data_IF_266476581959
#
_entry.id   IF_266476581959
#
_cell.length_a   1.000
_cell.length_b   1.000
_cell.length_c   1.000
_cell.angle_alpha   90.00
_cell.angle_beta   90.00
_cell.angle_gamma   90.00
#
_symmetry.space_group_name_H-M   'P 1'
#
loop_
_entity.id
_entity.type
_entity.pdbx_description
1 polymer ?
#
# COMPACT_ATOMS: atom_id res chain seq x y z
N UNK A 1 18.32 -8.47 -63.74
CA UNK A 1 18.33 -9.10 -62.43
C UNK A 1 18.74 -7.47 -61.16
N UNK A 2 18.92 -6.12 -62.12
CA UNK A 2 19.34 -4.82 -61.22
C UNK A 2 17.94 -4.38 -60.97
N UNK A 3 16.56 -4.78 -60.96
CA UNK A 3 15.54 -4.05 -60.88
C UNK A 3 14.68 -4.78 -59.13
N UNK A 4 15.88 -5.70 -58.84
CA UNK A 4 14.98 -6.78 -57.98
C UNK A 4 15.63 -6.40 -56.34
N UNK A 5 16.71 -5.47 -56.25
CA UNK A 5 17.54 -5.56 -55.20
C UNK A 5 16.82 -4.39 -54.73
N UNK A 6 16.40 -3.21 -55.19
CA UNK A 6 15.99 -1.83 -54.42
C UNK A 6 14.69 -1.85 -53.35
N UNK A 7 13.78 -2.87 -53.96
CA UNK A 7 12.30 -3.12 -52.80
C UNK A 7 13.15 -4.32 -51.85
N UNK A 8 14.20 -4.78 -51.63
CA UNK A 8 14.78 -5.84 -50.76
C UNK A 8 15.40 -4.58 -49.86
N UNK A 9 16.17 -3.66 -50.51
CA UNK A 9 16.76 -2.77 -49.53
C UNK A 9 15.80 -2.06 -48.51
N UNK A 10 14.89 -1.76 -49.29
CA UNK A 10 13.41 -0.84 -48.78
C UNK A 10 12.85 -1.73 -47.80
N UNK A 11 12.22 -3.01 -47.76
CA UNK A 11 12.10 -3.45 -47.23
C UNK A 11 12.55 -3.78 -45.50
N UNK A 12 14.02 -4.40 -45.83
CA UNK A 12 14.97 -4.31 -44.53
C UNK A 12 14.52 -3.12 -43.66
N UNK A 13 14.94 -1.76 -44.30
CA UNK A 13 15.02 -0.58 -43.89
C UNK A 13 13.64 -0.99 -42.48
N UNK A 14 11.90 -0.96 -43.22
CA UNK A 14 11.03 -0.83 -42.23
C UNK A 14 11.27 -1.86 -41.15
N UNK A 15 12.41 -3.27 -41.61
CA UNK A 15 12.68 -3.96 -40.43
C UNK A 15 13.14 -3.86 -39.25
N UNK A 16 13.97 -2.84 -39.39
CA UNK A 16 15.01 -1.96 -38.20
C UNK A 16 14.37 -0.79 -37.79
N UNK A 17 13.18 -0.46 -37.83
CA UNK A 17 12.80 1.10 -37.57
C UNK A 17 11.99 0.79 -36.49
N UNK A 18 11.44 -0.54 -35.92
CA UNK A 18 10.95 -0.77 -34.40
C UNK A 18 11.25 -0.94 -33.57
N UNK A 19 12.43 -0.80 -32.74
CA UNK A 19 12.88 -0.92 -31.77
C UNK A 19 14.12 0.13 -31.36
N UNK A 20 13.96 1.56 -31.41
CA UNK A 20 14.79 2.50 -30.81
C UNK A 20 13.84 3.27 -30.00
N UNK A 21 12.76 3.41 -30.03
CA UNK A 21 11.92 4.54 -29.35
C UNK A 21 11.29 5.03 -27.65
N UNK A 22 11.31 3.60 -27.37
CA UNK A 22 11.00 3.37 -26.02
C UNK A 22 11.91 3.80 -24.69
N UNK A 23 13.20 3.76 -24.86
CA UNK A 23 14.03 4.23 -23.61
C UNK A 23 14.14 5.98 -24.00
N UNK A 24 14.18 6.73 -24.55
CA UNK A 24 14.29 8.30 -24.67
C UNK A 24 13.03 8.84 -24.08
N UNK A 25 12.15 8.23 -24.90
CA UNK A 25 10.47 8.09 -24.06
C UNK A 25 10.22 8.35 -22.84
N UNK A 26 10.75 7.10 -22.80
CA UNK A 26 10.43 7.06 -20.84
C UNK A 26 11.35 7.83 -20.12
N UNK A 27 12.88 7.94 -20.48
CA UNK A 27 13.81 9.04 -19.55
C UNK A 27 13.18 10.21 -19.56
N UNK A 28 12.50 10.93 -20.59
CA UNK A 28 11.91 11.92 -20.83
C UNK A 28 10.52 12.01 -20.19
N UNK A 29 9.71 11.42 -19.71
CA UNK A 29 8.71 11.26 -19.17
C UNK A 29 9.00 11.08 -17.55
N UNK A 30 10.35 10.23 -17.71
CA UNK A 30 10.12 9.93 -16.17
C UNK A 30 10.76 11.71 -15.33
N UNK A 31 11.99 12.15 -16.27
CA UNK A 31 12.48 13.49 -15.66
C UNK A 31 10.85 14.86 -15.46
N UNK A 32 9.90 14.02 -15.49
CA UNK A 32 8.81 15.21 -15.34
C UNK A 32 8.06 15.12 -14.29
N UNK A 33 8.76 13.96 -13.57
CA UNK A 33 8.26 13.57 -11.84
C UNK A 33 9.31 13.20 -11.30
N UNK A 34 8.76 13.27 -10.30
CA UNK A 34 9.93 12.99 -8.82
C UNK A 34 9.20 11.69 -8.47
N UNK A 35 10.13 10.77 -8.16
CA UNK A 35 9.82 9.53 -7.81
C UNK A 35 10.79 9.36 -6.79
N UNK A 36 9.60 8.76 -5.60
CA UNK A 36 10.24 8.86 -4.37
C UNK A 36 10.13 7.22 -3.90
N UNK A 37 10.90 6.39 -3.63
CA UNK A 37 10.87 5.11 -2.78
C UNK A 37 11.67 4.94 -1.82
N UNK A 38 10.64 4.70 -0.60
CA UNK A 38 10.95 4.49 0.97
C UNK A 38 11.43 2.88 1.16
N UNK A 39 12.25 2.65 2.05
CA UNK A 39 12.60 0.97 2.48
C UNK A 39 13.71 1.56 3.69
N UNK A 40 14.59 0.21 3.27
CA UNK A 40 15.92 0.32 4.40
C UNK A 40 17.01 0.00 3.60
N UNK A 41 17.87 0.39 3.74
CA UNK A 41 19.51 -0.36 3.39
C UNK A 41 20.64 -0.65 4.44
N UNK A 42 21.52 -1.51 4.18
CA UNK A 42 22.77 -1.42 5.01
C UNK A 42 22.32 -1.65 6.65
N UNK A 43 20.86 -1.71 7.40
CA UNK A 43 20.22 -1.70 8.60
C UNK A 43 19.60 -0.32 8.84
N UNK A 44 19.30 0.40 7.66
CA UNK A 44 19.06 2.15 7.84
C UNK A 44 17.69 2.50 7.60
N UNK A 45 17.10 2.81 8.14
CA UNK A 45 15.69 3.39 7.59
C UNK A 45 16.55 4.83 6.59
N UNK A 46 15.72 4.65 5.01
CA UNK A 46 16.37 5.27 4.31
C UNK A 46 15.13 5.90 3.01
N UNK A 47 15.03 6.53 1.95
CA UNK A 47 14.79 6.79 1.42
C UNK A 47 15.13 7.13 -0.19
N UNK A 48 14.83 6.64 -1.45
CA UNK A 48 15.58 7.40 -2.81
C UNK A 48 14.93 8.56 -3.25
N UNK A 49 15.36 9.81 -3.76
CA UNK A 49 14.46 10.59 -4.65
C UNK A 49 15.33 10.33 -6.20
N UNK A 50 14.31 10.03 -7.03
CA UNK A 50 15.47 9.39 -8.44
C UNK A 50 16.19 8.63 -8.82
N UNK A 51 16.36 8.08 -7.50
CA UNK A 51 17.57 6.93 -7.69
C UNK A 51 18.77 7.72 -6.44
N UNK A 52 18.71 8.56 -5.92
CA UNK A 52 19.55 9.31 -5.13
C UNK A 52 19.45 8.58 -3.96
N UNK A 53 19.80 8.04 -2.85
CA UNK A 53 19.63 7.60 -1.66
C UNK A 53 20.13 8.72 -0.42
N UNK A 54 18.61 8.70 0.46
CA UNK A 54 18.70 10.05 1.28
C UNK A 54 18.61 9.25 2.80
N UNK A 55 19.42 8.80 3.32
CA UNK A 55 19.34 8.40 4.90
C UNK A 55 18.61 9.16 5.35
N UNK A 56 17.57 8.41 6.65
CA UNK A 56 16.86 9.10 7.61
C UNK A 56 17.53 9.27 9.49
N UNK A 57 17.32 10.20 9.51
CA UNK A 57 17.94 10.68 10.83
C UNK A 57 17.07 9.79 12.02
N UNK A 58 18.31 9.54 12.74
CA UNK A 58 17.78 7.55 13.73
C UNK A 58 17.12 6.55 13.48
N UNK A 59 17.87 6.61 12.05
CA UNK A 59 16.96 5.31 11.32
C UNK A 59 17.64 3.99 11.27
N UNK A 60 18.59 3.80 12.05
CA UNK A 60 19.42 2.67 12.42
C UNK A 60 18.48 1.58 13.16
N UNK A 61 18.51 0.35 12.50
CA UNK A 61 17.38 -1.13 12.60
C UNK A 61 16.02 -0.70 12.27
N UNK A 62 15.61 0.41 11.53
CA UNK A 62 14.38 0.67 10.91
C UNK A 62 14.19 0.95 9.59
N UNK A 63 12.95 0.62 9.29
CA UNK A 63 12.30 0.42 7.70
C UNK A 63 11.35 1.64 8.03
N UNK A 64 11.47 2.37 6.22
CA UNK A 64 10.59 3.01 5.94
C UNK A 64 9.04 2.10 5.44
N UNK A 65 8.04 2.49 5.84
CA UNK A 65 7.08 1.20 5.24
C UNK A 65 6.42 2.65 4.46
N UNK A 66 6.03 4.04 4.24
CA UNK A 66 5.44 4.40 3.30
C UNK A 66 5.99 5.95 4.15
N UNK A 67 6.60 6.16 2.24
CA UNK A 67 6.59 7.74 2.36
C UNK A 67 4.84 8.65 1.55
N UNK A 68 5.07 9.35 1.61
CA UNK A 68 3.97 10.64 0.88
C UNK A 68 4.89 11.80 0.61
N UNK A 69 4.58 12.64 -0.61
CA UNK A 69 5.13 13.84 -0.53
C UNK A 69 3.67 14.90 -0.78
N UNK A 70 3.57 16.17 -0.09
CA UNK A 70 3.29 16.83 -0.37
C UNK A 70 3.33 18.19 -0.16
N UNK A 71 3.21 18.91 -1.50
CA UNK A 71 3.81 20.82 -1.16
C UNK A 71 5.40 20.37 -0.64
N UNK A 72 5.72 20.13 -1.27
CA UNK A 72 7.43 19.73 -0.85
C UNK A 72 7.82 18.70 0.70
N UNK A 73 6.89 18.69 1.34
CA UNK A 73 7.09 17.84 2.30
C UNK A 73 6.92 16.66 2.61
N UNK A 74 7.98 15.92 2.68
CA UNK A 74 8.16 14.79 3.16
C UNK A 74 7.70 13.97 4.76
N UNK A 75 6.89 12.89 4.28
CA UNK A 75 6.21 12.42 5.72
C UNK A 75 6.69 10.83 5.20
N UNK A 76 6.97 9.83 6.24
CA UNK A 76 7.60 8.83 6.14
C UNK A 76 6.82 8.03 7.30
N UNK A 77 6.37 6.77 7.20
CA UNK A 77 5.76 5.78 8.54
C UNK A 77 6.73 4.84 8.12
N UNK A 78 7.26 4.47 9.57
CA UNK A 78 8.26 3.26 9.51
C UNK A 78 8.08 2.61 10.96
N UNK A 79 8.64 1.74 11.52
CA UNK A 79 8.80 0.24 11.77
C UNK A 79 10.15 -0.36 12.43
N UNK A 80 10.26 -0.74 13.65
CA UNK A 80 11.42 -1.81 14.00
C UNK A 80 11.62 -2.95 13.17
N UNK A 81 10.43 -3.54 12.10
CA UNK A 81 10.08 -5.01 11.63
C UNK A 81 9.91 -4.62 9.79
N UNK A 82 10.13 -5.00 9.24
CA UNK A 82 10.44 -5.24 7.58
C UNK A 82 8.64 -5.39 7.30
N UNK A 83 7.95 -5.91 7.77
CA UNK A 83 6.02 -6.13 8.02
C UNK A 83 5.84 -5.02 8.63
N UNK A 84 4.62 -4.00 8.41
CA UNK A 84 4.18 -3.47 8.96
C UNK A 84 3.06 -4.68 10.11
N UNK A 85 3.26 -4.48 11.10
CA UNK A 85 2.65 -5.60 12.47
C UNK A 85 2.22 -4.82 13.18
N UNK A 86 0.38 -4.33 12.89
CA UNK A 86 -0.57 -4.07 13.67
C UNK A 86 -0.45 -4.07 15.38
N UNK A 87 0.38 -5.39 15.62
CA UNK A 87 0.63 -5.63 17.19
C UNK A 87 1.50 -5.38 17.66
N UNK A 88 2.82 -4.53 17.16
CA UNK A 88 3.96 -3.83 17.61
C UNK A 88 3.33 -2.84 19.04
N UNK A 89 4.26 -3.05 19.72
CA UNK A 89 4.10 -1.89 20.61
C UNK A 89 4.50 -0.54 19.97
N UNK A 90 4.02 0.37 20.70
CA UNK A 90 3.72 1.62 20.26
C UNK A 90 5.41 2.39 19.74
N UNK A 91 6.32 2.10 20.88
CA UNK A 91 7.69 2.30 20.59
C UNK A 91 8.14 1.87 19.86
N UNK A 92 7.64 1.08 18.84
CA UNK A 92 8.31 0.41 17.63
C UNK A 92 7.90 1.00 16.27
N UNK A 93 7.16 2.39 16.49
CA UNK A 93 6.51 2.99 15.18
C UNK A 93 6.94 4.63 15.38
N UNK A 94 7.41 4.54 14.29
CA UNK A 94 7.89 6.04 14.25
C UNK A 94 7.45 7.10 12.75
N UNK A 95 7.38 8.08 12.87
CA UNK A 95 7.39 8.98 11.48
C UNK A 95 8.38 10.05 11.52
N UNK A 96 8.84 10.51 9.80
CA UNK A 96 9.28 11.16 9.84
C UNK A 96 8.75 12.29 9.08
N UNK A 97 8.61 13.55 9.48
CA UNK A 97 8.73 14.36 8.73
C UNK A 97 10.11 15.87 8.57
N UNK A 98 10.06 15.69 6.95
CA UNK A 98 11.20 16.59 6.87
C UNK A 98 12.23 15.98 7.48
N UNK A 99 12.23 14.68 7.22
CA UNK A 99 14.01 14.27 8.27
C UNK A 99 14.02 14.06 9.56
N UNK A 100 13.31 14.72 10.43
CA UNK A 100 12.82 15.08 11.81
C UNK A 100 12.06 13.44 12.04
N UNK A 101 12.57 12.63 12.91
CA UNK A 101 11.92 11.72 13.41
C UNK A 101 11.18 11.92 14.65
N UNK A 102 9.85 11.74 14.94
CA UNK A 102 9.10 11.70 15.98
C UNK A 102 8.75 10.21 15.82
N UNK A 103 8.83 9.58 17.57
CA UNK A 103 8.10 8.12 18.26
C UNK A 103 6.59 8.63 18.38
N UNK A 104 5.99 7.78 17.75
CA UNK A 104 4.04 7.50 17.64
C UNK A 104 3.76 7.93 19.21
N UNK A 105 4.14 7.05 19.62
CA UNK A 105 3.30 7.03 21.19
C UNK A 105 3.67 8.42 22.12
N UNK A 106 4.92 9.48 21.59
CA UNK A 106 4.94 10.41 22.01
C UNK A 106 4.46 11.71 21.12
N UNK A 107 4.09 11.27 19.63
CA UNK A 107 3.77 12.17 19.10
C UNK A 107 1.86 12.01 18.84
N UNK A 108 1.11 10.89 18.82
CA UNK A 108 -0.54 10.65 19.54
C UNK A 108 -0.85 11.07 20.95
N UNK A 109 -1.67 11.51 20.98
CA UNK A 109 -2.64 11.95 21.81
C UNK A 109 -2.97 10.52 22.67
N UNK A 110 -2.53 10.69 23.98
CA UNK A 110 -3.53 9.35 24.91
C UNK A 110 -3.44 8.10 24.27
N UNK A 111 -1.83 7.85 23.94
CA UNK A 111 -1.30 6.45 23.67
C UNK A 111 -0.84 5.88 25.07
N UNK A 112 -1.23 4.98 25.74
CA UNK A 112 -1.10 4.22 26.48
C UNK A 112 0.42 3.44 26.65
N UNK A 113 0.94 3.73 27.26
CA UNK A 113 2.11 3.10 27.76
C UNK A 113 2.09 1.55 27.45
N UNK A 114 3.12 0.96 26.89
CA UNK A 114 2.73 -0.71 26.53
C UNK A 114 3.24 -1.02 27.77
N UNK A 115 1.94 -2.31 28.17
CA UNK A 115 2.10 -2.95 29.52
C UNK A 115 1.35 -4.00 29.37
N UNK A 116 1.15 -4.76 30.36
CA UNK A 116 0.52 -6.20 30.43
C UNK A 116 -0.66 -5.79 30.11
N UNK A 117 -1.48 -4.85 30.51
CA UNK A 117 -2.79 -4.26 30.52
C UNK A 117 -3.34 -3.63 29.63
N UNK A 118 -2.16 -3.16 28.38
CA UNK A 118 -2.52 -2.50 27.41
C UNK A 118 -1.97 -2.71 25.91
N UNK A 119 -2.60 -2.58 24.60
CA UNK A 119 -2.22 -2.97 23.78
C UNK A 119 -2.32 -1.89 22.85
N UNK A 120 -1.84 -1.45 22.06
CA UNK A 120 -2.05 -0.51 21.23
C UNK A 120 -1.24 -0.76 19.78
N UNK A 121 -2.11 -0.61 18.40
CA UNK A 121 -2.02 -1.38 17.36
C UNK A 121 -1.78 0.08 15.99
N UNK A 122 -1.50 0.76 15.08
CA UNK A 122 -1.33 1.62 14.15
C UNK A 122 -1.61 0.63 12.94
N UNK A 123 -2.41 1.26 12.11
CA UNK A 123 -2.94 0.88 10.75
C UNK A 123 -0.93 0.85 9.88
N UNK A 124 -1.04 -0.06 8.98
CA UNK A 124 0.08 0.31 8.19
C UNK A 124 -0.45 1.62 7.29
N UNK A 125 -1.38 2.34 7.40
CA UNK A 125 -1.68 2.96 5.68
C UNK A 125 -1.16 4.68 6.64
N UNK A 126 -0.78 5.44 6.25
CA UNK A 126 -0.79 6.68 6.49
C UNK A 126 -1.30 8.03 5.32
N UNK A 127 -2.14 8.46 5.55
CA UNK A 127 -2.58 9.30 4.53
C UNK A 127 -2.27 10.95 5.10
N UNK A 128 -1.68 11.87 4.14
CA UNK A 128 -1.76 13.28 4.16
C UNK A 128 -2.85 13.99 3.09
N UNK A 129 -3.00 14.90 3.55
CA UNK A 129 -4.52 15.76 2.86
C UNK A 129 -4.04 17.14 3.42
N UNK A 130 -3.59 18.15 2.62
CA UNK A 130 -3.94 19.79 2.79
C UNK A 130 -2.81 19.97 4.21
N UNK A 131 -1.49 19.18 4.12
CA UNK A 131 -0.69 19.26 5.01
C UNK A 131 -1.45 18.66 6.59
N UNK A 132 -2.45 18.27 7.13
CA UNK A 132 -2.49 17.11 8.25
C UNK A 132 -2.44 15.86 7.52
N UNK A 133 -1.89 15.15 8.85
CA UNK A 133 -1.61 13.71 8.66
C UNK A 133 -2.00 13.04 9.79
N UNK A 134 -3.15 11.74 8.70
CA UNK A 134 -3.84 11.16 9.31
C UNK A 134 -3.68 9.93 9.75
N UNK A 135 -3.64 9.21 10.56
CA UNK A 135 -3.42 7.81 10.86
C UNK A 135 -4.85 7.22 11.78
N UNK A 136 -4.85 5.73 11.82
CA UNK A 136 -5.73 5.29 11.97
C UNK A 136 -5.42 3.79 12.67
N UNK A 137 -5.67 3.49 14.34
CA UNK A 137 -5.42 2.59 14.39
C UNK A 137 -6.38 1.82 16.04
N UNK A 138 -6.14 1.00 17.17
CA UNK A 138 -6.65 0.82 18.17
C UNK A 138 -5.90 0.67 19.03
N UNK A 139 -6.51 0.76 20.80
CA UNK A 139 -6.31 0.47 21.81
C UNK A 139 -6.91 -0.86 22.30
N UNK A 140 -6.27 -1.16 22.81
CA UNK A 140 -6.74 -2.70 23.90
C UNK A 140 -6.50 -2.75 24.84
N UNK A 141 -7.58 -2.27 26.09
CA UNK A 141 -7.34 -2.60 27.71
C UNK A 141 -7.48 -3.94 28.55
N UNK A 142 -6.46 -4.53 28.87
CA UNK A 142 -6.69 -5.85 29.44
C UNK A 142 -7.67 -5.62 30.86
N UNK A 143 -8.37 -5.48 31.33
CA UNK A 143 -9.14 -5.46 32.77
C UNK A 143 -9.21 -6.62 33.45
N UNK A 144 -8.35 -6.83 34.35
CA UNK A 144 -8.36 -8.29 35.28
C UNK A 144 -9.77 -8.45 35.79
N UNK A 145 -10.56 -8.17 35.64
CA UNK A 145 -12.07 -8.06 36.74
C UNK A 145 -12.73 -8.43 35.28
N UNK A 146 -12.54 -8.19 33.93
CA UNK A 146 -13.27 -8.82 32.81
C UNK A 146 -12.56 -9.46 32.56
N UNK A 147 -13.85 -10.49 31.56
CA UNK A 147 -13.14 -11.85 30.93
C UNK A 147 -13.43 -11.29 29.58
N UNK A 148 -13.39 -10.25 28.79
CA UNK A 148 -12.52 -9.99 27.64
C UNK A 148 -12.13 -8.28 27.57
N UNK A 149 -10.88 -8.44 27.00
CA UNK A 149 -10.71 -7.37 26.72
C UNK A 149 -11.14 -6.03 26.24
N UNK A 150 -11.40 -5.23 26.07
CA UNK A 150 -12.34 -4.08 25.76
C UNK A 150 -11.21 -2.94 24.71
N UNK A 151 -11.26 -3.01 23.21
CA UNK A 151 -10.62 -2.74 21.70
C UNK A 151 -11.54 -1.23 21.29
N UNK A 152 -10.69 -0.25 21.26
CA UNK A 152 -11.13 0.76 21.16
C UNK A 152 -10.56 1.41 20.01
N UNK A 153 -11.14 1.92 18.65
CA UNK A 153 -11.14 2.33 17.32
C UNK A 153 -10.28 3.51 17.22
N UNK A 154 -9.62 4.23 17.31
CA UNK A 154 -9.30 5.63 16.79
C UNK A 154 -8.64 6.50 15.54
N UNK A 155 -8.76 7.57 15.15
CA UNK A 155 -8.14 8.20 14.54
C UNK A 155 -7.19 8.95 14.98
N UNK A 156 -6.11 9.25 14.46
CA UNK A 156 -5.60 11.06 14.97
C UNK A 156 -5.25 11.55 13.67
N UNK A 157 -5.92 13.03 13.86
CA UNK A 157 -4.85 14.10 13.08
C UNK A 157 -4.63 14.99 13.88
N UNK A 158 -3.15 15.02 12.97
CA UNK A 158 -1.67 15.30 13.44
C UNK A 158 -1.84 15.93 14.72
N UNK A 159 -1.52 14.49 15.26
CA UNK A 159 -1.53 13.40 17.01
C UNK A 159 -3.14 14.07 17.39
N UNK A 160 -3.88 14.46 17.02
CA UNK A 160 -5.55 14.52 17.66
C UNK A 160 -5.98 13.40 17.78
N UNK A 161 -6.30 12.41 19.16
CA UNK A 161 -7.70 11.30 18.75
C UNK A 161 -8.90 12.04 18.72
N UNK A 162 -9.49 11.02 17.95
CA UNK A 162 -10.62 10.93 17.63
C UNK A 162 -11.19 9.65 17.65
N UNK A 163 -11.79 9.29 19.02
CA UNK A 163 -12.84 7.89 19.18
C UNK A 163 -13.47 7.79 17.54
N UNK A 164 -13.79 6.88 17.09
CA UNK A 164 -14.28 5.73 16.26
C UNK A 164 -15.32 4.57 16.63
N UNK A 165 -15.30 4.34 17.14
CA UNK A 165 -15.91 2.89 17.83
C UNK A 165 -15.19 2.44 19.19
N UNK A 166 -16.14 2.14 20.08
CA UNK A 166 -15.64 1.36 21.19
C UNK A 166 -16.59 -0.26 20.95
N UNK A 167 -15.87 -1.27 20.34
CA UNK A 167 -16.10 -2.33 20.23
C UNK A 167 -15.90 -3.56 21.48
N UNK A 168 -16.31 -4.42 21.93
CA UNK A 168 -16.44 -5.47 23.23
C UNK A 168 -16.09 -6.77 22.60
N UNK A 169 -16.68 -6.70 21.44
CA UNK A 169 -16.42 -7.84 20.47
C UNK A 169 -15.18 -7.93 19.21
N UNK A 170 -14.77 -8.69 19.19
CA UNK A 170 -13.20 -8.68 18.21
C UNK A 170 -13.19 -7.80 16.71
N UNK A 171 -12.93 -6.82 16.96
CA UNK A 171 -13.06 -6.01 15.91
C UNK A 171 -12.14 -5.73 15.15
N UNK A 172 -11.23 -5.89 13.68
CA UNK A 172 -10.59 -6.12 12.79
C UNK A 172 -10.44 -4.48 11.64
N UNK A 173 -9.91 -3.67 11.74
CA UNK A 173 -9.94 -3.00 10.27
C UNK A 173 -9.12 -3.50 9.61
N UNK A 174 -9.56 -3.59 8.11
CA UNK A 174 -8.73 -3.66 7.15
C UNK A 174 -7.90 -2.96 6.45
N UNK A 175 -8.90 -1.75 5.83
CA UNK A 175 -8.83 -0.69 4.81
C UNK A 175 -8.83 0.75 5.67
N UNK A 176 -8.36 1.27 5.28
CA UNK A 176 -9.03 3.05 5.56
C UNK A 176 -8.58 3.99 4.44
N UNK A 177 -9.43 5.12 4.33
CA UNK A 177 -8.97 5.71 3.13
C UNK A 177 -9.64 7.39 3.73
N UNK A 178 -8.99 8.35 3.06
CA UNK A 178 -9.48 9.67 3.49
C UNK A 178 -9.67 10.61 1.91
N UNK A 179 -11.16 11.25 1.83
CA UNK A 179 -10.87 11.66 1.05
C UNK A 179 -12.05 13.11 0.95
N UNK A 180 -11.69 14.47 0.85
CA UNK A 180 -12.04 15.42 1.29
C UNK A 180 -12.50 15.52 3.30
N UNK A 181 -11.92 15.11 3.88
CA UNK A 181 -11.53 15.39 5.12
C UNK A 181 -12.40 14.26 5.73
N UNK A 182 -13.85 13.48 4.91
CA UNK A 182 -14.02 12.13 4.91
C UNK A 182 -13.13 11.00 5.31
N UNK A 183 -13.09 10.29 6.65
CA UNK A 183 -12.51 8.90 7.37
C UNK A 183 -13.08 8.06 6.77
N UNK A 184 -12.98 7.19 5.99
CA UNK A 184 -13.56 5.56 6.05
C UNK A 184 -12.56 4.88 6.37
N UNK A 185 -13.09 4.11 6.67
CA UNK A 185 -12.46 2.39 6.95
C UNK A 185 -13.50 1.14 7.98
N UNK A 186 -12.88 0.38 7.27
CA UNK A 186 -13.54 -1.37 7.11
C UNK A 186 -13.33 -1.55 8.53
N UNK A 187 -14.34 -2.64 9.08
CA UNK A 187 -14.75 -2.88 10.78
C UNK A 187 -15.13 -4.47 10.13
N UNK A 188 -14.52 -5.34 11.10
CA UNK A 188 -15.51 -6.35 11.34
C UNK A 188 -16.54 -6.19 12.78
N UNK A 189 -17.61 -6.24 12.58
CA UNK A 189 -18.41 -5.70 13.96
C UNK A 189 -19.55 -7.81 14.45
N UNK A 190 -20.12 -7.69 16.02
CA UNK A 190 -20.75 -8.56 16.23
C UNK A 190 -20.42 -10.06 16.11
N UNK A 191 -18.91 -10.15 16.20
CA UNK A 191 -18.59 -11.64 16.09
C UNK A 191 -18.69 -12.53 16.66
N UNK A 192 -19.26 -13.54 16.39
CA UNK A 192 -19.59 -14.71 17.30
C UNK A 192 -18.75 -15.73 16.93
N UNK A 193 -17.97 -16.63 17.58
CA UNK A 193 -17.66 -18.40 17.36
C UNK A 193 -18.67 -19.02 16.85
N UNK A 194 -19.71 -19.38 17.75
CA UNK A 194 -20.53 -20.53 17.41
C UNK A 194 -22.15 -20.23 17.01
N UNK A 195 -22.20 -20.26 15.62
CA UNK A 195 -21.84 -20.37 14.58
C UNK A 195 -20.63 -19.07 14.27
N UNK A 196 -19.59 -19.37 13.62
CA UNK A 196 -18.99 -18.24 13.18
C UNK A 196 -19.56 -17.42 12.36
N UNK A 197 -19.89 -16.08 12.60
CA UNK A 197 -20.82 -15.22 12.13
C UNK A 197 -20.16 -13.76 12.46
N UNK A 198 -19.57 -12.58 11.81
CA UNK A 198 -19.42 -11.71 11.71
C UNK A 198 -20.09 -10.61 11.04
N UNK A 199 -20.19 -9.65 10.94
CA UNK A 199 -21.16 -8.20 9.93
C UNK A 199 -19.68 -7.28 9.87
N UNK A 200 -19.55 -7.28 8.18
CA UNK A 200 -18.55 -6.31 8.01
C UNK A 200 -18.91 -5.03 7.42
N UNK A 201 -18.27 -4.20 7.90
CA UNK A 201 -18.92 -2.92 7.34
C UNK A 201 -17.63 -1.79 7.30
N UNK A 202 -18.21 -0.30 7.20
CA UNK A 202 -16.82 0.49 7.30
C UNK A 202 -18.22 1.64 8.13
N UNK A 203 -17.03 2.25 8.69
CA UNK A 203 -17.12 4.01 9.47
C UNK A 203 -17.20 4.80 8.18
N UNK A 204 -17.69 6.23 8.01
CA UNK A 204 -17.82 7.24 7.51
C UNK A 204 -17.92 8.30 8.32
N UNK A 205 -17.37 9.04 8.64
CA UNK A 205 -17.49 9.84 10.00
C UNK A 205 -17.91 9.38 11.54
N UNK A 206 -17.61 8.44 12.14
CA UNK A 206 -18.15 8.02 13.11
C UNK A 206 -19.97 7.21 12.69
N UNK A 207 -19.81 7.11 11.91
CA UNK A 207 -21.23 6.25 11.23
C UNK A 207 -21.15 4.99 10.58
N UNK A 208 -21.17 4.02 11.52
CA UNK A 208 -21.55 2.71 10.89
C UNK A 208 -22.11 1.96 9.46
N UNK A 209 -21.94 2.06 8.51
CA UNK A 209 -22.74 1.23 7.52
C UNK A 209 -22.13 -0.33 7.06
N UNK A 210 -23.44 -1.17 7.60
CA UNK A 210 -23.23 -2.56 7.03
C UNK A 210 -23.13 -2.65 5.70
N UNK A 211 -21.58 -3.81 5.01
CA UNK A 211 -21.85 -4.15 3.76
C UNK A 211 -22.47 -5.32 3.60
N UNK A 212 -21.88 -6.34 4.50
CA UNK A 212 -21.94 -7.55 4.56
C UNK A 212 -21.66 -8.65 5.79
N UNK A 213 -22.18 -10.05 5.58
CA UNK A 213 -22.42 -10.71 6.79
C UNK A 213 -20.64 -11.81 6.24
N UNK A 214 -20.01 -12.04 7.13
CA UNK A 214 -19.34 -13.42 7.12
C UNK A 214 -18.01 -13.14 5.63
N UNK A 215 -17.75 -11.69 5.60
CA UNK A 215 -16.90 -11.49 4.61
C UNK A 215 -15.84 -10.26 5.21
N UNK A 216 -14.81 -10.15 4.30
CA UNK A 216 -13.41 -9.09 4.19
C UNK A 216 -13.51 -8.02 3.49
N UNK A 217 -13.07 -6.54 3.45
CA UNK A 217 -12.80 -5.21 2.75
C UNK A 217 -11.34 -5.87 3.26
N UNK A 218 -10.86 -6.01 1.52
CA UNK A 218 -9.56 -6.53 1.19
C UNK A 218 -8.83 -5.22 0.81
N UNK A 219 -9.95 -4.00 -0.07
CA UNK A 219 -9.50 -2.92 0.00
C UNK A 219 -10.68 -2.06 0.11
N UNK A 220 -10.02 -0.85 0.09
CA UNK A 220 -11.30 0.34 0.15
C UNK A 220 -11.05 1.61 -0.83
N UNK A 221 -11.56 2.03 -1.92
CA UNK A 221 -10.75 2.91 -2.26
C UNK A 221 -12.19 4.00 -2.87
N UNK A 222 -11.80 5.39 -2.23
CA UNK A 222 -12.60 6.55 -2.33
C UNK A 222 -12.30 7.44 -3.64
N UNK A 223 -13.12 7.93 -4.11
CA UNK A 223 -12.90 9.35 -5.07
C UNK A 223 -14.29 9.86 -5.14
N UNK A 224 -13.64 10.66 -6.35
CA UNK A 224 -14.75 11.61 -6.77
C UNK A 224 -16.24 11.11 -7.51
N UNK A 225 -16.00 9.78 -8.09
CA UNK A 225 -16.84 9.07 -8.54
C UNK A 225 -17.20 8.10 -7.46
N UNK A 226 -17.65 7.54 -6.25
CA UNK A 226 -17.78 7.01 -5.33
C UNK A 226 -17.44 6.56 -4.28
N UNK A 227 -17.23 5.41 -3.40
CA UNK A 227 -17.04 4.52 -2.45
C UNK A 227 -16.97 3.11 -3.02
N UNK A 228 -15.91 2.60 -3.21
CA UNK A 228 -15.49 1.09 -3.68
C UNK A 228 -15.22 0.51 -2.57
N UNK A 229 -15.54 -0.99 -2.27
CA UNK A 229 -15.37 -1.85 -1.54
C UNK A 229 -14.89 -3.36 -2.21
N UNK A 230 -13.68 -3.49 -2.47
CA UNK A 230 -13.28 -5.33 -2.43
C UNK A 230 -13.61 -6.22 -1.74
N UNK A 231 -14.45 -7.27 -1.81
CA UNK A 231 -15.21 -7.95 -0.96
C UNK A 231 -15.03 -9.43 -0.69
N UNK A 232 -14.54 -10.20 -0.16
CA UNK A 232 -13.94 -11.13 -0.15
C UNK A 232 -15.20 -12.01 0.80
N UNK A 233 -15.81 -12.84 0.50
CA UNK A 233 -16.76 -13.80 1.47
C UNK A 233 -15.79 -15.04 1.95
N UNK A 234 -15.42 -15.02 3.09
CA UNK A 234 -14.60 -16.20 3.78
C UNK A 234 -14.92 -17.08 3.89
N UNK A 235 -16.16 -17.63 3.97
CA UNK A 235 -16.77 -19.16 4.03
C UNK A 235 -16.68 -19.24 2.36
N UNK A 236 -16.98 -19.36 1.27
CA UNK A 236 -16.82 -19.83 0.29
C UNK A 236 -15.49 -19.18 -0.91
N UNK A 237 -14.99 -17.79 -0.11
CA UNK A 237 -14.01 -17.19 -1.11
C UNK A 237 -14.45 -16.60 -2.46
N UNK A 238 -15.40 -16.48 -2.69
CA UNK A 238 -16.10 -15.76 -3.59
C UNK A 238 -15.47 -14.38 -3.18
N UNK A 239 -15.36 -13.60 -4.11
CA UNK A 239 -15.06 -11.85 -4.30
C UNK A 239 -16.11 -10.91 -5.24
N UNK A 240 -15.94 -10.08 -4.68
CA UNK A 240 -16.93 -9.43 -5.56
C UNK A 240 -16.37 -7.61 -5.42
N UNK A 241 -16.94 -6.60 -6.00
CA UNK A 241 -16.49 -5.44 -6.10
C UNK A 241 -17.92 -4.67 -5.82
N UNK A 242 -18.42 -3.94 -4.66
CA UNK A 242 -19.21 -3.54 -4.32
C UNK A 242 -19.44 -1.76 -4.33
N UNK A 243 -20.12 -0.97 -4.92
CA UNK A 243 -20.13 0.47 -5.16
C UNK A 243 -21.27 0.96 -3.68
N UNK A 244 -20.52 1.67 -2.72
CA UNK A 244 -21.72 1.55 -1.40
C UNK A 244 -22.19 2.43 -1.71
N UNK A 245 -22.48 3.47 -2.74
CA UNK A 245 -22.97 4.67 -2.41
C UNK A 245 -24.19 3.99 -3.45
N UNK A 246 -23.91 3.65 -4.12
CA UNK A 246 -25.62 2.84 -4.74
C UNK A 246 -26.09 1.40 -4.19
N UNK A 247 -25.13 0.57 -3.50
CA UNK A 247 -25.32 -0.69 -3.14
C UNK A 247 -24.78 -1.66 -4.64
N UNK A 248 -24.78 -1.10 -5.22
CA UNK A 248 -24.72 -1.91 -6.81
C UNK A 248 -23.04 -3.06 -6.41
N UNK A 249 -23.49 -4.02 -7.42
CA UNK A 249 -22.42 -5.17 -7.28
C UNK A 249 -21.78 -4.85 -8.21
N UNK A 250 -20.51 -4.69 -9.05
CA UNK A 250 -19.86 -4.56 -9.61
C UNK A 250 -19.19 -5.39 -10.32
N UNK A 251 -19.24 -5.51 -11.13
CA UNK A 251 -18.51 -7.22 -11.73
C UNK A 251 -16.78 -6.96 -11.64
N UNK A 252 -16.29 -7.90 -11.45
CA UNK A 252 -14.80 -7.72 -11.32
C UNK A 252 -13.84 -8.62 -12.77
N UNK A 253 -12.92 -8.01 -13.31
CA UNK A 253 -12.61 -8.99 -14.50
C UNK A 253 -12.82 -10.77 -14.13
N UNK A 254 -12.62 -10.87 -15.35
CA UNK A 254 -13.44 -12.50 -15.71
C UNK A 254 -12.05 -13.98 -15.76
N UNK A 255 -11.58 -14.74 -15.12
CA UNK A 255 -10.87 -15.35 -14.90
C UNK A 255 -9.52 -14.55 -14.63
N UNK A 256 -9.08 -13.96 -13.11
CA UNK A 256 -7.99 -13.77 -13.19
C UNK A 256 -6.96 -15.01 -12.64
N UNK A 257 -5.70 -14.80 -12.85
CA UNK A 257 -4.57 -15.66 -12.70
C UNK A 257 -4.24 -16.05 -11.63
N UNK A 258 -5.07 -15.41 -10.37
CA UNK A 258 -4.95 -15.22 -9.06
C UNK A 258 -5.78 -14.82 -8.50
N UNK A 259 -5.25 -14.37 -7.12
CA UNK A 259 -6.02 -13.43 -6.54
C UNK A 259 -6.41 -12.00 -6.81
N UNK A 260 -7.54 -11.13 -6.76
CA UNK A 260 -6.94 -9.57 -6.94
C UNK A 260 -6.93 -9.49 -5.69
N UNK A 261 -6.22 -8.46 -4.93
CA UNK A 261 -5.76 -8.31 -3.96
C UNK A 261 -6.04 -6.45 -3.61
N UNK A 262 -5.87 -5.56 -4.42
CA UNK A 262 -6.45 -4.19 -4.34
C UNK A 262 -6.82 -3.89 -5.73
N UNK A 263 -7.14 -2.43 -5.87
CA UNK A 263 -8.26 -1.87 -6.28
C UNK A 263 -7.86 -0.23 -6.57
N UNK A 264 -7.32 0.40 -7.33
CA UNK A 264 -7.09 1.96 -8.03
C UNK A 264 -7.67 1.67 -9.08
N UNK A 265 -8.38 3.16 -8.89
CA UNK A 265 -8.57 3.79 -10.19
C UNK A 265 -8.30 5.29 -9.95
N UNK A 266 -7.90 5.85 -11.15
CA UNK A 266 -7.14 7.14 -11.48
C UNK A 266 -7.41 7.49 -13.08
N UNK A 267 -8.16 9.04 -12.81
CA UNK A 267 -8.83 9.05 -14.18
C UNK A 267 -10.22 8.65 -14.26
N UNK A 268 -9.52 8.15 -15.07
CA UNK A 268 -11.07 6.86 -16.35
C UNK A 268 -10.36 5.58 -16.34
N UNK A 269 -9.30 5.61 -15.75
CA UNK A 269 -8.40 3.68 -15.56
C UNK A 269 -8.95 3.51 -14.83
N UNK A 270 -9.19 1.94 -14.30
CA UNK A 270 -10.15 1.19 -13.19
C UNK A 270 -8.40 0.11 -13.43
N UNK A 271 -8.03 -0.14 -12.10
CA UNK A 271 -6.87 -1.04 -11.85
C UNK A 271 -7.27 -2.03 -10.63
N UNK A 272 -6.95 -2.99 -11.42
CA UNK A 272 -7.27 -4.11 -10.42
C UNK A 272 -6.01 -5.27 -10.04
N UNK A 273 -5.30 -5.24 -8.95
CA UNK A 273 -3.98 -5.37 -8.65
C UNK A 273 -3.80 -7.08 -8.25
N UNK A 274 -2.80 -7.91 -8.51
CA UNK A 274 -3.10 -8.86 -8.02
C UNK A 274 -1.40 -9.44 -7.49
N UNK A 275 -1.48 -10.53 -7.17
CA UNK A 275 0.38 -10.63 -6.64
C UNK A 275 1.12 -10.63 -7.97
N UNK A 276 1.03 -11.04 -8.97
CA UNK A 276 1.61 -11.25 -10.47
C UNK A 276 0.92 -10.22 -11.45
N UNK A 277 0.06 -9.65 -11.43
CA UNK A 277 -0.51 -9.66 -12.36
C UNK A 277 -0.99 -8.09 -11.70
N UNK A 278 -1.78 -7.55 -13.29
CA UNK A 278 -2.67 -6.46 -12.94
C UNK A 278 -3.52 -6.11 -14.05
N UNK A 279 -5.13 -5.78 -14.18
CA UNK A 279 -6.02 -5.29 -15.34
C UNK A 279 -5.65 -3.94 -15.26
N UNK A 280 -5.55 -3.26 -16.64
CA UNK A 280 -5.91 -2.27 -16.37
C UNK A 280 -7.24 -1.94 -17.71
N UNK A 281 -8.38 -1.76 -16.66
CA UNK A 281 -10.09 -1.78 -16.79
C UNK A 281 -9.96 -3.45 -17.33
N UNK A 282 -10.27 -3.83 -18.50
CA UNK A 282 -10.71 -4.89 -19.10
C UNK A 282 -9.32 -5.97 -19.57
N UNK A 283 -8.29 -5.19 -19.65
CA UNK A 283 -6.96 -5.77 -20.27
C UNK A 283 -6.02 -6.39 -19.25
N UNK A 284 -6.08 -7.53 -19.18
CA UNK A 284 -4.83 -8.14 -18.60
C UNK A 284 -3.26 -8.07 -18.98
N UNK A 285 -2.75 -7.51 -17.74
CA UNK A 285 -1.28 -7.63 -17.68
C UNK A 285 -0.35 -8.31 -16.72
N UNK A 286 0.03 -9.44 -17.46
CA UNK A 286 0.32 -10.68 -16.81
C UNK A 286 2.18 -10.24 -16.89
N UNK A 287 2.41 -9.86 -15.51
CA UNK A 287 4.22 -10.00 -15.31
C UNK A 287 4.89 -10.95 -15.47
N UNK A 288 5.87 -10.58 -16.46
CA UNK A 288 6.85 -12.01 -16.47
C UNK A 288 8.25 -11.22 -16.67
N UNK A 289 8.79 -10.99 -15.84
CA UNK A 289 10.44 -11.01 -16.25
C UNK A 289 11.18 -11.87 -15.91
N UNK A 290 12.23 -11.87 -16.77
CA UNK A 290 13.00 -13.35 -17.04
C UNK A 290 13.56 -12.99 -15.99
N UNK A 291 13.94 -12.21 -15.30
CA UNK A 291 14.78 -12.45 -13.62
C UNK A 291 14.19 -12.60 -12.66
N UNK A 292 12.68 -13.06 -12.88
CA UNK A 292 11.46 -13.42 -11.97
C UNK A 292 11.62 -12.44 -10.67
N UNK A 293 10.99 -10.98 -11.30
CA UNK A 293 10.68 -9.63 -10.70
C UNK A 293 9.09 -9.80 -10.67
N UNK A 294 8.30 -10.62 -10.50
CA UNK A 294 7.37 -10.83 -11.02
C UNK A 294 6.06 -10.89 -9.89
N UNK A 295 6.48 -10.29 -8.68
CA UNK A 295 5.64 -10.52 -7.31
C UNK A 295 5.37 -8.76 -6.86
N UNK A 296 4.37 -7.94 -7.09
CA UNK A 296 3.90 -7.03 -6.98
C UNK A 296 4.03 -6.21 -4.91
N UNK A 297 4.78 -5.12 -5.00
CA UNK A 297 4.76 -5.10 -3.23
C UNK A 297 3.49 -3.86 -3.44
N UNK A 298 4.59 -2.54 -4.30
CA UNK A 298 3.74 -1.68 -4.46
C UNK A 298 3.47 -1.02 -5.75
N UNK A 299 2.28 -0.54 -5.62
CA UNK A 299 1.74 0.12 -6.92
C UNK A 299 1.37 0.94 -7.04
N UNK A 300 1.74 2.31 -8.30
CA UNK A 300 1.15 3.33 -8.41
C UNK A 300 1.02 3.75 -10.17
N UNK A 301 0.17 4.53 -10.20
CA UNK A 301 -0.15 5.27 -11.50
C UNK A 301 0.39 6.97 -11.87
N UNK A 302 0.58 7.38 -12.08
CA UNK A 302 0.89 9.09 -12.48
C UNK A 302 1.16 8.99 -13.94
N UNK A 303 0.32 9.72 -14.49
CA UNK A 303 0.85 10.24 -15.76
C UNK A 303 0.54 9.26 -17.09
N UNK A 304 -0.58 8.25 -16.74
CA UNK A 304 -0.88 6.79 -17.44
C UNK A 304 -0.01 5.93 -17.40
N UNK A 305 1.68 6.40 -16.58
CA UNK A 305 2.76 5.14 -16.34
C UNK A 305 1.99 4.69 -14.59
N UNK A 306 2.29 3.22 -15.11
CA UNK A 306 2.53 2.13 -13.87
C UNK A 306 4.17 2.15 -13.40
N UNK A 307 3.58 2.78 -12.03
CA UNK A 307 5.23 2.13 -11.13
C UNK A 307 5.24 1.19 -10.25
N UNK A 308 5.87 0.21 -10.05
CA UNK A 308 6.01 -0.86 -9.09
C UNK A 308 6.95 -1.17 -8.52
N UNK A 309 7.03 -1.84 -7.40
CA UNK A 309 8.34 -2.12 -6.45
C UNK A 309 7.41 -3.91 -6.75
N UNK A 310 8.52 -4.35 -7.22
CA UNK A 310 8.52 -6.24 -7.26
C UNK A 310 9.81 -6.97 -6.86
N UNK A 311 9.29 -7.82 -6.03
CA UNK A 311 10.37 -8.79 -5.77
C UNK A 311 10.26 -10.17 -6.51
N UNK A 312 11.33 -11.10 -5.81
CA UNK A 312 11.57 -12.66 -6.50
C UNK A 312 10.69 -12.94 -6.23
N UNK A 313 9.87 -14.18 -6.61
CA UNK A 313 9.27 -15.38 -6.46
C UNK A 313 9.79 -16.15 -5.53
N UNK A 314 9.79 -16.70 -4.06
CA UNK A 314 9.84 -17.69 -3.53
C UNK A 314 11.10 -16.67 -2.40
N UNK A 315 11.43 -15.81 -2.80
CA UNK A 315 12.51 -15.15 -1.99
C UNK A 315 11.55 -14.06 -0.63
N UNK A 316 12.19 -13.80 0.61
CA UNK A 316 11.87 -13.36 1.74
C UNK A 316 11.60 -11.68 1.04
N UNK A 317 11.00 -10.94 2.00
CA UNK A 317 10.67 -9.74 1.18
C UNK A 317 11.51 -8.48 1.29
N UNK A 318 12.81 -8.79 2.12
CA UNK A 318 14.01 -8.37 2.59
C UNK A 318 14.78 -8.67 1.17
N UNK A 319 14.79 -9.11 0.38
CA UNK A 319 16.19 -9.67 -0.40
C UNK A 319 16.03 -9.54 -1.90
N UNK A 320 15.38 -8.91 -2.38
CA UNK A 320 15.58 -8.30 -3.83
C UNK A 320 14.58 -7.58 -4.46
N UNK A 321 14.25 -6.10 -4.11
CA UNK A 321 13.20 -5.63 -4.86
C UNK A 321 13.71 -4.61 -5.82
N UNK A 322 13.26 -4.29 -7.03
CA UNK A 322 13.35 -3.83 -8.16
C UNK A 322 12.00 -2.65 -8.40
N UNK A 323 12.80 -1.58 -8.92
CA UNK A 323 11.63 -0.85 -9.40
C UNK A 323 11.17 -0.62 -10.64
N UNK A 324 10.16 -0.96 -11.19
CA UNK A 324 9.83 -0.59 -12.44
C UNK A 324 9.16 -0.20 -12.80
N UNK A 325 9.03 0.72 -14.50
CA UNK A 325 8.01 1.67 -14.80
C UNK A 325 7.65 0.92 -16.41
N UNK A 326 5.86 1.01 -16.20
CA UNK A 326 5.70 0.30 -17.44
C UNK A 326 6.38 -1.11 -18.16
N UNK A 327 6.89 -1.36 -16.67
CA UNK A 327 7.41 -3.28 -16.85
C UNK A 327 9.01 -3.17 -17.49
N UNK A 328 9.39 -2.04 -17.73
CA UNK A 328 10.78 -1.46 -17.69
C UNK A 328 11.67 -0.97 -15.79
N UNK A 329 12.62 -2.16 -16.24
CA UNK A 329 13.37 -2.14 -14.86
C UNK A 329 13.92 -0.38 -14.53
N UNK A 330 13.78 0.20 -13.81
CA UNK A 330 14.19 1.75 -13.63
C UNK A 330 15.47 1.54 -12.99
N UNK A 331 16.66 2.07 -13.70
CA UNK A 331 18.05 1.15 -13.51
C UNK A 331 18.98 2.36 -12.98
N UNK A 332 18.19 3.32 -12.25
CA UNK A 332 18.69 4.64 -11.65
C UNK A 332 18.97 4.63 -10.14
N UNK A 333 17.84 3.28 -9.61
CA UNK A 333 18.08 2.61 -8.20
C UNK A 333 19.02 2.08 -7.99
N UNK A 334 19.38 2.34 -6.79
CA UNK A 334 20.44 1.71 -6.30
C UNK A 334 19.79 0.55 -5.87
N UNK A 335 20.43 -1.14 -5.50
CA UNK A 335 19.19 -1.81 -5.27
C UNK A 335 19.46 -1.67 -3.80
N UNK A 336 18.88 -2.42 -3.04
CA UNK A 336 19.03 -1.91 -1.41
C UNK A 336 18.81 -3.32 -0.86
N UNK A 337 20.15 -4.19 -1.00
CA UNK A 337 19.95 -5.40 -0.17
C UNK A 337 21.31 -5.90 -0.02
N UNK A 338 21.59 -6.01 1.28
CA UNK A 338 22.84 -6.85 1.87
C UNK A 338 22.11 -8.12 2.99
N UNK A 339 21.66 -9.05 2.57
CA UNK A 339 21.74 -10.62 2.94
C UNK A 339 23.17 -10.51 3.64
N UNK A 340 22.91 -10.27 5.58
CA UNK A 340 23.47 -11.04 6.35
C UNK A 340 22.86 -10.91 7.41
N UNK A 341 22.38 -12.31 8.13
CA UNK A 341 22.12 -12.69 9.36
C UNK A 341 20.65 -11.97 9.59
N UNK A 342 20.44 -12.99 10.75
CA UNK A 342 18.78 -12.37 11.62
C UNK A 342 18.78 -10.82 11.94
N UNK A 343 19.72 -10.18 11.72
CA UNK A 343 19.73 -8.65 12.17
C UNK A 343 19.05 -7.54 11.08
N UNK A 344 19.28 -8.22 9.72
CA UNK A 344 19.23 -6.89 8.80
C UNK A 344 18.20 -6.04 8.55
N UNK A 345 17.92 -5.18 8.28
CA UNK A 345 17.28 -4.08 8.05
C UNK A 345 17.14 -4.17 5.99
N UNK A 346 16.76 -4.10 5.80
CA UNK A 346 17.04 -3.99 4.25
C UNK A 346 15.38 -4.08 3.29
N UNK A 347 15.37 -4.00 2.22
CA UNK A 347 14.57 -4.26 1.29
C UNK A 347 13.83 -2.37 0.80
N UNK A 348 12.65 -2.54 -0.41
CA UNK A 348 12.22 -1.53 -1.15
C UNK A 348 10.44 -1.68 -0.18
N UNK A 349 9.75 -0.94 -0.11
CA UNK A 349 8.45 -1.09 0.83
C UNK A 349 7.45 -0.30 0.12
N UNK A 350 7.89 1.07 0.06
CA UNK A 350 6.82 1.97 -0.70
C UNK A 350 7.53 2.78 -1.61
N UNK A 351 6.21 3.25 -3.11
CA UNK A 351 6.55 4.06 -3.85
C UNK A 351 5.46 5.17 -3.82
N UNK A 352 5.82 6.74 -3.89
CA UNK A 352 5.58 7.57 -4.43
C UNK A 352 5.71 8.32 -5.35
N UNK A 353 4.70 9.25 -6.25
CA UNK A 353 5.43 9.73 -7.72
C UNK A 353 4.71 11.03 -6.76
N UNK A 354 5.88 12.32 -7.12
CA UNK A 354 5.21 13.90 -6.95
C UNK A 354 4.74 14.39 -8.70
#
# INVERSE_FOLDING_TARGET
>A
MRNLILPFILLLTFAFSCRENNTEDLEKNVNSVDLYVAGAENNQACYWKNGQKIILQNGTGLYAHQIIVENNNIYILGSKTSEYMLDLPSKHHYLWKNGNRYNLDEYLEDVPNPGPNSHFGINSKMIVENGNIYLSGYITIYNSSSASPITSYYSWKNGIKTLISNDTDVAFHSSYDLINNEIYYSIRKNYQYNPLTWETGFFKNNIYFSLATNSDVKSLHVDNSGTYALIKNVMNGEKYLKNINTNAILQLPSNPPGEILDILWIDNDKYYIGNNFYYKNNTLIQLNDPNGYNIIRAFKVKNQQVYTIRYKDGMNIGDYAKVFINDIEFQNMAQAITLTTDTNVGGLLSIFID
#
